data_IF_157348650390
#
_entry.id   IF_157348650390
#
_cell.length_a   1.000
_cell.length_b   1.000
_cell.length_c   1.000
_cell.angle_alpha   90.00
_cell.angle_beta   90.00
_cell.angle_gamma   90.00
#
_symmetry.space_group_name_H-M   'P 1'
#
loop_
_entity.id
_entity.type
_entity.pdbx_description
1 polymer ?
#
# COMPACT_ATOMS: atom_id res chain seq x y z
N UNK A 1 18.65 16.96 -6.42
CA UNK A 1 17.14 16.60 -7.48
C UNK A 1 15.72 16.74 -6.65
N UNK A 2 14.95 17.45 -6.89
CA UNK A 2 13.85 17.53 -6.50
C UNK A 2 12.96 15.90 -6.79
N UNK A 3 11.66 15.49 -6.32
CA UNK A 3 11.30 14.31 -6.00
C UNK A 3 9.90 15.32 -6.80
N UNK A 4 9.68 14.61 -7.51
CA UNK A 4 8.30 14.81 -8.46
C UNK A 4 7.45 14.04 -7.73
N UNK A 5 5.90 15.16 -7.66
CA UNK A 5 5.31 14.90 -7.06
C UNK A 5 4.30 13.92 -8.06
N UNK A 6 4.37 12.76 -7.84
CA UNK A 6 4.05 11.44 -8.84
C UNK A 6 3.44 10.28 -8.13
N UNK A 7 2.69 10.28 -7.74
CA UNK A 7 2.47 8.91 -7.04
C UNK A 7 1.76 8.15 -7.30
N UNK A 8 2.68 7.14 -7.86
CA UNK A 8 1.89 5.86 -8.28
C UNK A 8 2.06 5.19 -7.42
N UNK A 9 0.87 4.48 -6.87
CA UNK A 9 0.30 3.83 -5.73
C UNK A 9 1.64 2.40 -5.32
N UNK A 10 1.26 1.42 -4.28
CA UNK A 10 2.54 1.02 -4.26
C UNK A 10 3.16 0.04 -5.30
N UNK A 11 4.15 -0.33 -5.54
CA UNK A 11 4.65 -1.38 -6.30
C UNK A 11 5.23 -1.98 -6.13
N UNK A 12 5.62 -3.56 -5.67
CA UNK A 12 6.34 -5.10 -5.28
C UNK A 12 7.74 -4.29 -6.12
N UNK A 13 8.73 -4.86 -4.92
CA UNK A 13 9.99 -4.32 -4.93
C UNK A 13 11.27 -5.36 -5.13
N UNK A 14 10.15 -6.23 -4.13
CA UNK A 14 11.19 -7.75 -3.43
C UNK A 14 10.46 -8.56 -2.01
N UNK A 15 10.82 -9.18 -2.28
CA UNK A 15 10.98 -10.39 -1.13
C UNK A 15 12.18 -10.27 -0.40
N UNK A 16 12.44 -10.18 0.85
CA UNK A 16 13.83 -10.24 1.66
C UNK A 16 14.37 -11.90 1.45
N UNK A 17 13.56 -12.52 1.46
CA UNK A 17 14.10 -14.32 0.63
C UNK A 17 13.70 -14.36 -0.49
N UNK A 18 14.57 -14.77 -0.91
CA UNK A 18 14.65 -15.45 -2.94
C UNK A 18 13.31 -16.28 -2.82
N UNK A 19 12.28 -15.60 -3.45
CA UNK A 19 11.09 -16.17 -4.16
C UNK A 19 10.27 -15.42 -4.58
N UNK A 20 9.57 -16.14 -5.41
CA UNK A 20 8.99 -15.32 -6.53
C UNK A 20 7.48 -14.81 -5.49
N UNK A 21 6.67 -13.82 -5.87
CA UNK A 21 5.46 -13.25 -5.56
C UNK A 21 4.65 -14.68 -5.62
N UNK A 22 3.58 -14.64 -5.23
CA UNK A 22 2.64 -15.73 -4.78
C UNK A 22 1.24 -14.45 -5.19
N UNK A 23 0.69 -14.85 -5.85
CA UNK A 23 -0.61 -13.93 -6.08
C UNK A 23 -1.85 -14.40 -5.19
N UNK A 24 -2.75 -13.89 -4.93
CA UNK A 24 -4.22 -14.42 -4.39
C UNK A 24 -5.11 -13.80 -5.19
N UNK A 25 -5.96 -14.03 -4.79
CA UNK A 25 -7.16 -13.95 -5.87
C UNK A 25 -8.45 -13.99 -4.54
N UNK A 26 -9.53 -12.28 -4.79
CA UNK A 26 -10.41 -12.15 -3.68
C UNK A 26 -11.97 -11.42 -4.30
N UNK A 27 -12.94 -11.48 -3.96
CA UNK A 27 -14.19 -10.61 -4.55
C UNK A 27 -14.06 -9.70 -3.78
N UNK A 28 -14.58 -8.67 -4.38
CA UNK A 28 -14.65 -7.11 -3.99
C UNK A 28 -15.65 -6.52 -3.59
N UNK A 29 -16.13 -5.77 -2.54
CA UNK A 29 -17.28 -5.06 -2.74
C UNK A 29 -17.65 -4.48 -3.68
N UNK A 30 -19.00 -4.38 -3.68
CA UNK A 30 -19.73 -4.45 -4.99
C UNK A 30 -19.44 -3.01 -5.23
N UNK A 31 -19.28 -2.54 -6.52
CA UNK A 31 -18.67 -0.83 -7.41
C UNK A 31 -17.59 -0.73 -6.36
N UNK A 32 -16.87 -1.19 -6.52
CA UNK A 32 -14.99 -1.19 -6.06
C UNK A 32 -13.97 -0.98 -7.40
N UNK A 33 -13.46 0.13 -7.38
CA UNK A 33 -12.97 0.98 -8.46
C UNK A 33 -11.21 0.56 -7.36
N UNK A 34 -10.39 -0.61 -8.42
CA UNK A 34 -9.20 -0.32 -7.65
C UNK A 34 -8.24 -0.35 -9.19
N UNK A 35 -7.00 0.15 -9.02
CA UNK A 35 -5.70 0.46 -9.68
C UNK A 35 -4.60 -0.53 -9.14
N UNK A 36 -3.92 -0.78 -10.23
CA UNK A 36 -2.11 -1.69 -10.16
C UNK A 36 -1.67 -0.84 -8.59
N UNK A 37 -1.32 -1.57 -7.27
CA UNK A 37 -0.77 -0.71 -6.53
C UNK A 37 -1.65 -0.14 -5.17
N UNK A 38 -2.98 -0.51 -5.42
CA UNK A 38 -3.62 0.18 -4.55
C UNK A 38 -3.57 -0.95 -2.95
N UNK A 39 -3.67 -0.02 -2.09
CA UNK A 39 -3.95 -0.83 -0.72
C UNK A 39 -4.79 -1.28 -0.17
N UNK A 40 -5.33 -2.75 -0.17
CA UNK A 40 -6.32 -3.45 0.30
C UNK A 40 -6.50 -3.72 1.36
N UNK A 41 -7.74 -3.50 1.92
CA UNK A 41 -8.88 -3.50 3.00
C UNK A 41 -9.66 -4.83 2.93
N UNK A 42 -9.69 -5.62 4.51
CA UNK A 42 -11.27 -6.55 4.27
C UNK A 42 -12.53 -5.90 5.00
N UNK A 43 -13.80 -5.94 4.52
CA UNK A 43 -14.91 -5.79 5.36
C UNK A 43 -15.96 -6.84 5.02
N UNK A 44 -15.94 -7.30 5.68
CA UNK A 44 -17.48 -8.34 5.76
C UNK A 44 -16.91 -9.93 4.98
N UNK A 45 -15.54 -9.84 4.65
CA UNK A 45 -14.66 -10.89 3.88
C UNK A 45 -14.52 -10.64 2.45
N UNK A 46 -15.21 -9.48 2.22
CA UNK A 46 -14.39 -8.36 0.91
C UNK A 46 -13.58 -7.97 0.97
N UNK A 47 -13.01 -7.56 -0.65
CA UNK A 47 -11.96 -6.69 -0.66
C UNK A 47 -12.28 -5.30 -1.22
N UNK A 48 -11.70 -3.97 -0.04
CA UNK A 48 -12.07 -2.76 -0.79
C UNK A 48 -11.06 -1.86 -1.02
N UNK A 49 -10.81 -0.66 -1.10
CA UNK A 49 -9.45 0.13 -0.74
C UNK A 49 -9.53 0.35 0.50
N UNK A 50 -8.03 0.14 1.03
CA UNK A 50 -7.98 0.48 2.21
C UNK A 50 -7.85 2.43 2.00
N UNK A 51 -8.52 2.72 3.33
CA UNK A 51 -7.83 4.30 3.31
C UNK A 51 -6.82 4.99 5.05
N UNK A 52 -7.16 5.84 4.84
CA UNK A 52 -5.98 6.97 6.27
C UNK A 52 -6.65 6.23 7.62
N UNK A 53 -7.55 5.79 7.57
CA UNK A 53 -8.11 4.92 8.71
C UNK A 53 -8.12 3.57 8.96
N UNK A 54 -7.76 3.00 7.66
CA UNK A 54 -7.58 1.63 8.02
C UNK A 54 -6.53 0.95 8.89
N UNK A 55 -6.71 0.10 9.76
CA UNK A 55 -5.52 -0.75 11.07
C UNK A 55 -5.15 -1.53 10.29
N UNK A 56 -5.70 -2.15 9.01
CA UNK A 56 -5.06 -3.50 8.78
C UNK A 56 -4.70 -3.40 7.28
N UNK A 57 -3.92 -3.93 6.90
CA UNK A 57 -3.70 -4.07 5.43
C UNK A 57 -3.91 -5.55 5.04
N UNK A 58 -4.48 -6.06 3.89
CA UNK A 58 -4.82 -7.35 3.63
C UNK A 58 -3.51 -7.79 2.19
N UNK A 59 -3.21 -7.01 1.64
CA UNK A 59 -2.34 -6.99 0.60
C UNK A 59 -2.47 -5.53 -0.48
N UNK A 60 -1.73 -5.64 -1.53
CA UNK A 60 -1.99 -4.69 -2.94
C UNK A 60 -2.32 -5.64 -4.35
N UNK A 61 -3.23 -4.29 -4.90
CA UNK A 61 -3.85 -4.81 -5.63
C UNK A 61 -2.94 -5.07 -7.10
N UNK A 62 -2.94 -6.23 -7.97
CA UNK A 62 -1.55 -6.50 -8.49
C UNK A 62 -2.59 -6.34 -10.09
N UNK A 63 -3.90 -6.29 -10.21
CA UNK A 63 -4.79 -5.76 -11.82
C UNK A 63 -5.71 -4.32 -11.56
N UNK A 64 -6.16 -3.72 -12.36
CA UNK A 64 -6.97 -2.60 -11.73
C UNK A 64 -8.46 -3.12 -12.23
N UNK A 65 -9.52 -2.55 -11.35
CA UNK A 65 -11.20 -3.21 -12.13
C UNK A 65 -11.51 -2.17 -11.77
N UNK A 66 -12.74 -2.37 -12.63
CA UNK A 66 -13.88 -1.25 -12.43
C UNK A 66 -15.09 -1.40 -11.89
N UNK A 67 -15.40 -0.31 -10.90
CA UNK A 67 -16.71 -1.07 -9.99
C UNK A 67 -17.57 -1.24 -10.65
N UNK A 68 -18.61 -1.91 -10.58
CA UNK A 68 -19.95 -1.89 -11.33
C UNK A 68 -21.26 -2.08 -10.23
N UNK A 69 -22.08 -1.76 -9.94
CA UNK A 69 -22.99 -1.31 -9.34
C UNK A 69 -23.65 -2.66 -8.82
N UNK A 70 -24.02 -3.09 -7.84
CA UNK A 70 -24.26 -4.56 -7.13
C UNK A 70 -23.68 -5.88 -7.93
N UNK A 71 -22.36 -5.38 -8.18
CA UNK A 71 -21.69 -6.80 -8.63
C UNK A 71 -20.18 -6.34 -7.96
N UNK A 72 -19.63 -7.84 -7.20
CA UNK A 72 -18.83 -8.04 -6.81
C UNK A 72 -17.80 -8.49 -7.74
N UNK A 73 -16.34 -8.24 -7.84
CA UNK A 73 -15.55 -8.29 -8.99
C UNK A 73 -14.45 -9.06 -8.65
N UNK A 74 -13.52 -9.80 -8.78
CA UNK A 74 -12.63 -10.66 -8.42
C UNK A 74 -11.05 -9.89 -8.61
N UNK A 75 -10.45 -9.37 -8.03
CA UNK A 75 -9.28 -9.20 -8.10
C UNK A 75 -8.31 -9.76 -7.29
N UNK A 76 -6.83 -9.80 -8.55
CA UNK A 76 -5.37 -10.21 -7.93
C UNK A 76 -4.70 -9.43 -7.35
N UNK A 77 -3.88 -9.69 -6.26
CA UNK A 77 -3.36 -9.07 -5.65
C UNK A 77 -2.24 -9.73 -4.75
N UNK A 78 -1.50 -8.97 -4.53
CA UNK A 78 -0.07 -9.46 -3.78
C UNK A 78 -0.27 -9.11 -2.29
N UNK A 79 -0.04 -10.60 -1.55
CA UNK A 79 -0.68 -10.45 -0.42
C UNK A 79 0.38 -9.72 0.89
N UNK A 80 -0.18 -8.86 1.61
CA UNK A 80 0.93 -8.24 2.83
C UNK A 80 1.63 -10.20 3.61
N UNK A 81 2.58 -10.09 3.43
CA UNK A 81 3.10 -10.98 4.08
C UNK A 81 4.68 -10.44 4.27
N UNK A 82 4.93 -11.81 5.78
CA UNK A 82 6.47 -11.43 6.37
C UNK A 82 7.71 -11.29 4.90
N UNK A 83 8.26 -10.34 4.72
CA UNK A 83 9.36 -10.50 3.53
C UNK A 83 9.19 -9.77 2.47
N UNK A 84 7.69 -9.24 2.53
CA UNK A 84 7.52 -8.43 1.54
C UNK A 84 7.82 -7.21 1.30
N UNK A 85 8.61 -6.54 0.52
CA UNK A 85 9.28 -5.01 0.38
C UNK A 85 8.43 -4.57 -0.90
N UNK A 86 7.55 -3.19 -0.55
CA UNK A 86 6.73 -2.47 -1.67
C UNK A 86 7.37 -1.20 -1.42
N UNK A 87 7.40 -0.59 -2.40
CA UNK A 87 7.61 0.82 -2.76
C UNK A 87 6.37 1.81 -2.60
N UNK A 88 6.51 2.87 -2.40
CA UNK A 88 5.70 3.86 -2.59
C UNK A 88 5.56 5.57 -2.39
N UNK A 89 5.44 6.87 -2.85
CA UNK A 89 6.01 7.88 -2.13
C UNK A 89 5.18 8.71 -1.16
N UNK A 90 5.81 9.17 -0.45
CA UNK A 90 5.44 9.93 0.79
C UNK A 90 4.78 11.44 0.39
N UNK A 91 3.31 10.88 0.65
CA UNK A 91 1.82 12.17 0.52
C UNK A 91 2.06 13.22 1.76
N UNK A 92 2.95 13.06 2.56
CA UNK A 92 3.32 14.29 3.50
C UNK A 92 3.75 15.61 2.95
N UNK A 93 3.71 16.91 2.88
CA UNK A 93 4.51 17.94 3.13
C UNK A 93 5.44 18.15 3.64
N UNK A 94 5.58 17.21 4.99
CA UNK A 94 7.02 17.10 5.52
C UNK A 94 7.92 16.21 5.08
N UNK A 95 9.14 17.05 5.45
CA UNK A 95 10.41 16.69 4.42
C UNK A 95 10.59 15.51 5.10
N UNK A 96 10.46 14.34 4.72
CA UNK A 96 10.93 13.09 4.89
C UNK A 96 12.69 13.02 5.12
N UNK A 97 13.13 12.50 5.84
CA UNK A 97 14.85 12.12 5.94
C UNK A 97 15.30 11.26 6.33
N UNK A 98 16.31 11.00 6.84
CA UNK A 98 17.12 9.38 7.33
C UNK A 98 16.46 9.22 8.67
N UNK A 99 16.08 10.13 9.47
CA UNK A 99 15.40 9.78 10.41
C UNK A 99 13.96 9.02 10.42
N UNK A 100 13.41 9.18 9.48
CA UNK A 100 11.95 8.01 9.26
C UNK A 100 12.54 6.66 9.25
N UNK A 101 13.38 6.24 8.73
CA UNK A 101 14.04 4.84 8.91
C UNK A 101 13.19 3.60 10.03
N UNK A 102 12.84 2.88 10.13
CA UNK A 102 12.39 2.22 11.20
C UNK A 102 10.59 2.83 11.67
N UNK A 103 10.54 4.37 11.34
CA UNK A 103 9.62 4.83 12.10
C UNK A 103 8.18 3.91 11.18
N UNK A 104 7.00 4.08 11.69
CA UNK A 104 5.50 3.62 11.19
C UNK A 104 4.64 4.76 10.38
N UNK A 105 4.45 4.62 9.46
CA UNK A 105 3.15 5.08 8.51
C UNK A 105 1.72 4.30 7.78
N UNK A 106 0.86 4.82 7.71
CA UNK A 106 -0.35 4.79 7.37
C UNK A 106 -0.11 4.83 5.72
N UNK A 107 -1.59 4.67 5.18
CA UNK A 107 -1.34 4.71 3.73
C UNK A 107 -2.62 5.89 3.54
N UNK A 108 -2.70 6.77 2.40
CA UNK A 108 -3.60 7.82 2.19
C UNK A 108 -3.94 7.12 0.81
N UNK A 109 -5.14 8.02 0.42
CA UNK A 109 -5.77 7.78 -1.06
C UNK A 109 -6.60 9.08 -0.95
N UNK A 110 -5.83 9.72 -2.20
CA UNK A 110 -6.30 11.31 -2.20
C UNK A 110 -7.44 11.11 -2.93
N UNK A 111 -8.27 12.41 -3.45
CA UNK A 111 -9.39 12.55 -4.11
C UNK A 111 -9.30 11.97 -5.49
N UNK A 112 -7.88 11.78 -6.60
CA UNK A 112 -7.57 11.81 -7.68
C UNK A 112 -7.60 10.02 -7.38
N UNK A 113 -8.15 9.47 -6.26
CA UNK A 113 -7.78 8.27 -6.77
C UNK A 113 -6.31 7.10 -6.41
N UNK A 114 -5.23 8.34 -5.97
CA UNK A 114 -4.10 7.76 -6.08
C UNK A 114 -3.30 7.69 -4.80
N UNK A 115 -2.35 6.45 -4.49
CA UNK A 115 -2.18 6.05 -2.84
C UNK A 115 -0.89 6.21 -2.99
N UNK A 116 -0.24 6.73 -1.26
CA UNK A 116 0.59 7.16 -0.76
C UNK A 116 0.92 6.88 0.55
N UNK A 117 2.40 6.69 0.92
CA UNK A 117 2.56 6.67 2.03
C UNK A 117 2.55 7.98 3.08
N UNK A 118 1.49 7.64 4.43
CA UNK A 118 1.53 9.24 4.91
C UNK A 118 2.09 9.03 6.78
N UNK A 119 3.20 9.66 6.60
CA UNK A 119 4.00 9.59 7.75
C UNK A 119 3.45 9.93 9.20
N UNK A 120 2.52 11.08 8.86
CA UNK A 120 1.99 11.33 10.36
C UNK A 120 0.35 10.59 10.71
N UNK A 121 0.48 10.07 9.95
CA UNK A 121 -0.78 8.65 10.60
C UNK A 121 -1.25 8.12 11.49
N UNK A 122 -2.35 8.39 11.89
CA UNK A 122 -2.26 8.06 13.56
C UNK A 122 -2.90 6.29 13.49
N UNK A 123 -2.98 5.86 12.01
CA UNK A 123 -2.91 4.13 12.07
C UNK A 123 -1.30 3.78 11.32
N UNK A 124 -0.76 2.73 11.64
CA UNK A 124 0.73 2.18 11.49
C UNK A 124 0.47 1.36 10.88
N UNK A 125 0.29 0.73 9.98
CA UNK A 125 0.43 -0.36 9.11
C UNK A 125 1.45 -0.36 8.56
N UNK A 126 2.21 0.48 8.04
CA UNK A 126 3.15 0.13 6.88
C UNK A 126 4.47 0.83 7.99
N UNK A 127 5.82 -0.01 7.92
CA UNK A 127 7.32 0.59 8.77
C UNK A 127 8.11 1.07 7.35
N UNK A 128 8.86 1.80 7.55
CA UNK A 128 9.89 2.65 6.30
C UNK A 128 10.73 2.31 6.76
N UNK A 129 11.40 1.04 5.75
CA UNK A 129 12.74 0.44 5.32
C UNK A 129 13.93 1.33 5.23
N UNK A 130 13.44 2.47 4.07
CA UNK A 130 14.65 3.03 3.63
C UNK A 130 14.45 4.37 2.37
N UNK A 131 15.06 4.85 1.80
CA UNK A 131 14.71 5.59 0.59
C UNK A 131 14.91 4.46 -0.44
N UNK A 132 14.08 4.39 -1.83
CA UNK A 132 14.00 3.62 -2.62
C UNK A 132 14.85 4.10 -3.45
N UNK A 133 16.06 3.36 -4.36
CA UNK A 133 17.14 4.02 -5.03
C UNK A 133 16.76 4.87 -6.40
N UNK A 134 17.48 5.61 -6.37
CA UNK A 134 16.95 7.04 -7.37
C UNK A 134 15.99 7.68 -6.77
N UNK A 135 15.96 7.49 -5.59
CA UNK A 135 14.91 8.80 -4.84
C UNK A 135 15.47 9.93 -3.95
N UNK A 136 15.61 10.69 -3.66
CA UNK A 136 16.49 11.85 -3.04
C UNK A 136 15.02 12.03 -1.33
N UNK A 137 15.86 11.96 -0.41
CA UNK A 137 15.48 12.33 0.65
C UNK A 137 14.43 13.80 1.02
N UNK A 138 13.48 14.08 0.84
CA UNK A 138 12.74 15.50 1.09
C UNK A 138 11.33 15.11 1.06
N UNK A 139 10.31 16.24 0.32
CA UNK A 139 9.35 15.68 0.59
C UNK A 139 8.82 14.64 -1.17
N UNK A 140 7.74 14.30 -0.88
CA UNK A 140 7.45 13.20 -1.88
C UNK A 140 8.45 12.00 -2.19
N UNK A 141 9.37 12.04 -1.11
CA UNK A 141 10.02 11.11 -1.11
C UNK A 141 9.60 9.40 -1.75
N UNK A 142 10.45 8.67 -2.31
CA UNK A 142 9.71 7.47 -2.84
C UNK A 142 10.47 6.64 -1.91
N UNK A 143 9.71 5.19 -1.15
CA UNK A 143 9.72 5.11 0.40
C UNK A 143 10.03 3.57 -0.16
N UNK A 144 10.94 2.79 0.61
CA UNK A 144 10.57 1.33 0.77
C UNK A 144 9.57 0.86 1.83
N UNK A 145 8.91 0.04 2.15
CA UNK A 145 8.70 -0.20 3.54
C UNK A 145 7.65 -1.88 3.55
N UNK A 146 7.73 -1.96 4.05
CA UNK A 146 7.20 -3.34 4.53
C UNK A 146 5.48 -3.24 5.98
N UNK A 147 4.70 -3.94 5.47
CA UNK A 147 3.67 -4.26 5.85
C UNK A 147 3.63 -4.52 7.43
N UNK A 148 3.15 -4.07 8.49
CA UNK A 148 3.65 -4.47 10.01
C UNK A 148 2.59 -5.56 10.30
N UNK A 149 3.21 -6.31 10.97
CA UNK A 149 2.68 -7.91 10.71
C UNK A 149 1.29 -7.96 11.63
N UNK A 150 1.58 -7.07 12.88
CA UNK A 150 0.15 -6.92 13.46
C UNK A 150 -1.08 -6.21 12.57
N UNK A 151 -0.74 -5.60 11.59
CA UNK A 151 -1.41 -5.09 10.90
C UNK A 151 -1.83 -5.75 9.93
N UNK A 152 -1.60 -6.72 9.30
CA UNK A 152 -2.16 -7.94 8.57
C UNK A 152 -3.47 -8.17 8.62
N UNK A 153 -4.39 -8.07 8.09
CA UNK A 153 -5.65 -8.19 7.40
C UNK A 153 -6.55 -9.52 7.50
N UNK A 154 -6.43 -10.26 9.02
CA UNK A 154 -6.56 -11.97 9.30
C UNK A 154 -6.19 -12.97 7.94
N UNK A 155 -6.03 -13.66 9.01
CA UNK A 155 -5.95 -15.24 8.33
C UNK A 155 -7.41 -15.75 7.26
N UNK A 156 -7.17 -15.31 6.01
CA UNK A 156 -8.80 -15.71 5.32
C UNK A 156 -8.97 -17.31 6.07
N UNK A 157 -10.07 -17.16 6.59
CA UNK A 157 -10.97 -18.26 6.97
C UNK A 157 -11.55 -19.54 5.95
#
# INVERSE_FOLDING_TARGET
MANTNNPHSFLWEKTDQSGAVKLKRGKTVSNTTLKVGDPLAIVGGYIKLAGATSTALYGFAAEAITGVAATQNSVAFIPAADGYIFSGQSRSTVNITAGYVGKRAGVIVTTNGKCGIYVSATTSVLQILGLKPGSAWGTYARLMVAVVRSSYAGSIR
#
